data_IF_078761363637
#
_entry.id   IF_078761363637
#
_cell.length_a   1.000
_cell.length_b   1.000
_cell.length_c   1.000
_cell.angle_alpha   90.00
_cell.angle_beta   90.00
_cell.angle_gamma   90.00
#
_symmetry.space_group_name_H-M   'P 1'
#
loop_
_entity.id
_entity.type
_entity.pdbx_description
1 polymer ?
#
# COMPACT_ATOMS: atom_id res chain seq x y z
N UNK A 1 0.63 -6.48 11.76
CA UNK A 1 1.18 -6.35 10.79
C UNK A 1 1.39 -4.80 10.77
N UNK A 2 0.20 -4.49 10.93
CA UNK A 2 -0.27 -2.97 10.56
C UNK A 2 0.97 -2.45 11.64
N UNK A 3 0.96 -2.48 12.97
CA UNK A 3 1.87 -2.26 13.89
C UNK A 3 3.09 -2.17 13.95
N UNK A 4 3.40 -3.53 13.16
CA UNK A 4 4.88 -3.58 12.87
C UNK A 4 5.51 -2.87 11.96
N UNK A 5 4.49 -2.86 10.64
CA UNK A 5 4.70 -2.15 9.85
C UNK A 5 5.31 -0.17 10.25
N UNK A 6 4.43 -0.11 11.10
CA UNK A 6 4.35 1.59 11.64
C UNK A 6 5.49 1.58 12.51
N UNK A 7 5.86 0.53 13.23
CA UNK A 7 6.90 0.37 14.39
C UNK A 7 8.36 0.01 13.66
N UNK A 8 8.17 -0.67 12.66
CA UNK A 8 9.22 -0.85 11.69
C UNK A 8 10.32 -0.05 10.69
N UNK A 9 9.23 0.93 10.38
CA UNK A 9 9.33 2.10 9.29
C UNK A 9 10.37 3.53 10.58
N UNK A 10 9.39 3.56 11.62
CA UNK A 10 9.56 4.30 12.26
C UNK A 10 11.15 3.80 12.63
N UNK A 11 11.33 2.80 13.53
CA UNK A 11 12.30 2.35 14.15
C UNK A 11 13.43 2.39 12.91
N UNK A 12 13.31 1.76 11.64
CA UNK A 12 14.38 1.93 10.17
C UNK A 12 15.30 3.53 9.68
N UNK A 13 13.87 4.49 10.05
CA UNK A 13 14.84 5.75 10.01
C UNK A 13 15.25 6.23 11.43
N UNK A 14 15.25 5.83 12.02
CA UNK A 14 15.84 5.94 13.91
C UNK A 14 16.79 5.63 13.62
N UNK A 15 17.08 4.62 13.05
CA UNK A 15 18.86 4.03 12.92
C UNK A 15 19.23 4.25 11.92
N UNK A 16 19.03 5.08 10.68
CA UNK A 16 19.73 5.36 9.71
C UNK A 16 20.51 6.55 10.53
N UNK A 17 21.88 6.15 10.10
CA UNK A 17 23.09 6.99 10.87
C UNK A 17 23.37 8.48 9.89
N UNK A 18 22.26 8.83 8.80
CA UNK A 18 22.89 10.09 8.19
C UNK A 18 21.05 10.62 7.39
N UNK A 19 21.20 12.02 7.03
CA UNK A 19 20.00 12.28 5.98
C UNK A 19 20.17 10.91 4.45
N UNK A 20 21.06 11.12 3.86
CA UNK A 20 21.53 10.04 2.89
C UNK A 20 20.92 8.47 3.37
N UNK A 21 21.07 7.95 3.89
CA UNK A 21 21.01 6.64 5.00
C UNK A 21 19.29 6.81 4.51
N UNK A 22 18.62 7.64 5.57
CA UNK A 22 17.31 8.06 5.59
C UNK A 22 16.62 7.70 4.22
N UNK A 23 16.88 8.40 3.33
CA UNK A 23 16.55 8.11 2.41
C UNK A 23 16.49 7.30 1.15
N UNK A 24 17.51 6.71 1.45
CA UNK A 24 18.14 5.28 1.09
C UNK A 24 16.79 4.04 1.80
N UNK A 25 16.84 4.10 2.99
CA UNK A 25 15.80 3.32 3.64
C UNK A 25 14.25 3.61 3.45
N UNK A 26 14.04 4.79 2.95
CA UNK A 26 12.84 5.42 2.24
C UNK A 26 12.76 4.62 0.95
N UNK A 27 13.41 4.45 0.28
CA UNK A 27 13.41 3.89 -0.92
C UNK A 27 13.17 2.68 -0.83
N UNK A 28 14.01 1.63 -0.10
CA UNK A 28 13.63 0.33 0.25
C UNK A 28 12.39 0.06 0.76
N UNK A 29 11.91 0.71 1.93
CA UNK A 29 10.50 1.13 2.06
C UNK A 29 9.09 1.44 0.94
N UNK A 30 9.48 2.23 -0.36
CA UNK A 30 8.33 2.48 -1.47
C UNK A 30 8.54 1.26 -2.21
N UNK A 31 9.40 0.21 -1.73
CA UNK A 31 9.01 -1.12 -2.91
C UNK A 31 7.65 -2.18 -2.46
N UNK A 32 7.03 -1.35 -1.58
CA UNK A 32 5.41 -2.22 -1.04
C UNK A 32 4.42 -1.92 -2.13
N UNK A 33 4.36 -0.94 -3.05
CA UNK A 33 3.70 -0.84 -4.01
C UNK A 33 3.58 -2.30 -4.86
N UNK A 34 4.88 -2.15 -5.26
CA UNK A 34 5.72 -3.67 -6.43
C UNK A 34 4.88 -4.72 -5.38
N UNK A 35 5.52 -4.77 -4.18
CA UNK A 35 4.79 -6.28 -3.55
C UNK A 35 3.63 -6.24 -3.59
N UNK A 36 3.24 -5.49 -3.50
CA UNK A 36 1.40 -5.48 -3.27
C UNK A 36 0.46 -5.66 -4.54
N UNK A 37 0.96 -4.91 -6.00
CA UNK A 37 0.96 -5.07 -7.08
C UNK A 37 1.00 -7.40 -7.64
N UNK A 38 2.28 -7.67 -6.88
CA UNK A 38 2.55 -8.76 -7.38
C UNK A 38 1.88 -9.92 -6.59
N UNK A 39 1.71 -9.66 -4.99
CA UNK A 39 0.83 -10.58 -4.43
C UNK A 39 -0.99 -10.15 -4.59
N UNK A 40 -1.25 -9.01 -5.19
CA UNK A 40 -2.16 -8.96 -6.26
C UNK A 40 -2.81 -9.98 -7.04
N UNK A 41 -1.50 -9.82 -8.18
CA UNK A 41 -1.87 -10.78 -8.95
C UNK A 41 -1.83 -12.04 -8.63
N UNK A 42 -0.81 -12.48 -7.69
CA UNK A 42 -0.89 -13.71 -7.54
C UNK A 42 -2.18 -14.56 -6.70
N UNK A 43 -2.62 -13.96 -5.62
CA UNK A 43 -3.61 -14.54 -4.44
C UNK A 43 -4.79 -14.17 -4.91
N UNK A 44 -5.12 -12.96 -5.17
CA UNK A 44 -6.39 -12.19 -5.49
C UNK A 44 -7.06 -12.49 -6.89
N UNK A 45 -8.42 -13.39 -6.37
CA UNK A 45 -8.61 -13.97 -7.73
C UNK A 45 -9.58 -12.73 -8.73
N UNK A 46 -9.19 -13.09 -10.18
CA UNK A 46 -9.85 -11.28 -11.08
C UNK A 46 -11.80 -11.51 -11.26
N UNK A 47 -12.42 -12.56 -10.17
CA UNK A 47 -13.92 -12.71 -10.42
C UNK A 47 -14.65 -12.44 -9.46
N UNK A 48 -14.23 -11.97 -8.50
CA UNK A 48 -14.99 -11.99 -7.03
C UNK A 48 -15.50 -11.01 -7.43
N UNK A 49 -15.69 -10.06 -7.38
CA UNK A 49 -16.38 -8.59 -7.54
C UNK A 49 -18.09 -8.27 -8.44
N UNK A 50 -18.18 -9.93 -9.16
CA UNK A 50 -19.28 -9.70 -9.92
C UNK A 50 -20.54 -9.92 -8.77
N UNK A 51 -20.37 -11.21 -7.51
CA UNK A 51 -21.26 -11.09 -6.76
C UNK A 51 -21.92 -10.35 -5.86
N UNK A 52 -20.96 -9.52 -4.98
CA UNK A 52 -21.36 -8.47 -4.59
C UNK A 52 -22.34 -7.26 -4.69
N UNK A 53 -21.94 -7.35 -6.42
CA UNK A 53 -22.80 -5.74 -6.96
C UNK A 53 -24.20 -6.51 -7.15
N UNK A 54 -24.43 -7.92 -7.29
CA UNK A 54 -25.72 -8.43 -7.75
C UNK A 54 -26.59 -8.43 -6.52
N UNK A 55 -25.81 -8.74 -5.30
CA UNK A 55 -26.69 -8.95 -3.86
C UNK A 55 -27.56 -7.58 -3.34
N UNK A 56 -27.10 -6.38 -3.66
CA UNK A 56 -27.65 -5.39 -3.05
C UNK A 56 -28.50 -4.54 -4.23
N UNK A 57 -28.45 -4.98 -4.90
CA UNK A 57 -29.63 -4.62 -6.26
C UNK A 57 -30.73 -5.20 -6.98
N UNK A 58 -31.66 -6.15 -5.86
CA UNK A 58 -32.49 -6.93 -5.93
C UNK A 58 -33.51 -7.74 -5.08
N UNK A 59 -34.00 -6.61 -4.02
CA UNK A 59 -34.98 -6.97 -3.44
C UNK A 59 -35.84 -5.77 -2.88
N UNK A 60 -36.79 -5.18 -4.27
CA UNK A 60 -37.75 -4.50 -3.87
C UNK A 60 -38.85 -5.90 -3.42
N UNK A 61 -39.77 -5.54 -2.86
CA UNK A 61 -40.73 -6.52 -2.29
C UNK A 61 -41.97 -6.37 -3.27
N UNK A 62 -42.09 -7.47 -4.16
CA UNK A 62 -43.17 -7.62 -4.77
C UNK A 62 -44.51 -7.79 -4.06
N UNK A 63 -45.65 -7.86 -4.74
CA UNK A 63 -46.93 -7.97 -3.40
C UNK A 63 -47.20 -9.26 -4.06
N UNK A 64 -48.33 -9.45 -3.57
CA UNK A 64 -48.62 -10.99 -3.85
C UNK A 64 -50.10 -10.94 -4.62
N UNK A 65 -49.53 -11.65 -6.25
CA UNK A 65 -50.67 -12.14 -7.05
C UNK A 65 -50.53 -13.76 -7.01
N UNK A 66 -52.01 -14.01 -7.19
CA UNK A 66 -52.21 -15.59 -7.36
C UNK A 66 -52.47 -15.95 -8.44
N UNK A 67 -52.03 -17.36 -8.11
CA UNK A 67 -52.89 -18.53 -9.26
C UNK A 67 -51.41 -19.19 -10.19
N UNK A 68 -51.54 -20.09 -10.14
CA UNK A 68 -50.96 -21.57 -10.93
C UNK A 68 -49.88 -22.14 -10.68
N UNK A 69 -50.37 -23.22 -10.25
CA UNK A 69 -48.78 -24.11 -10.32
C UNK A 69 -48.50 -25.09 -12.08
N UNK A 70 -47.32 -25.16 -12.27
CA UNK A 70 -47.20 -26.14 -13.10
C UNK A 70 -45.82 -26.80 -12.28
N UNK A 71 -45.80 -28.33 -12.62
CA UNK A 71 -44.70 -28.96 -11.95
C UNK A 71 -43.73 -29.09 -13.56
N UNK A 72 -42.78 -28.57 -13.06
CA UNK A 72 -41.56 -29.27 -13.91
C UNK A 72 -40.12 -29.79 -13.29
N UNK A 73 -40.25 -30.56 -12.42
CA UNK A 73 -38.86 -31.26 -11.74
C UNK A 73 -37.81 -31.03 -12.56
N UNK A 74 -36.93 -29.96 -12.85
CA UNK A 74 -35.67 -29.90 -13.30
C UNK A 74 -34.60 -29.84 -12.21
N UNK A 75 -34.18 -31.53 -11.96
CA UNK A 75 -33.25 -32.05 -11.58
C UNK A 75 -31.81 -30.99 -11.27
N UNK A 76 -31.37 -30.02 -10.65
CA UNK A 76 -30.38 -28.88 -10.48
C UNK A 76 -29.62 -30.11 -10.10
N UNK A 77 -28.64 -30.92 -11.23
CA UNK A 77 -27.16 -31.66 -10.65
C UNK A 77 -26.73 -31.00 -9.83
N UNK A 78 -26.50 -31.09 -8.34
CA UNK A 78 -25.22 -31.21 -7.47
C UNK A 78 -23.76 -31.31 -7.73
N UNK A 79 -23.15 -30.34 -8.62
CA UNK A 79 -21.59 -30.54 -9.23
C UNK A 79 -20.98 -28.83 -9.22
N UNK A 80 -21.51 -27.82 -8.29
CA UNK A 80 -20.49 -26.81 -7.91
C UNK A 80 -19.35 -27.26 -7.17
N UNK A 81 -18.33 -28.25 -7.98
CA UNK A 81 -17.15 -28.11 -7.05
C UNK A 81 -16.24 -26.70 -7.57
N UNK A 82 -15.99 -26.47 -6.14
CA UNK A 82 -15.17 -24.88 -6.50
C UNK A 82 -13.76 -25.56 -6.91
N UNK A 83 -13.24 -25.83 -7.94
CA UNK A 83 -12.11 -26.25 -8.07
C UNK A 83 -11.03 -25.22 -8.37
N UNK A 84 -10.02 -25.30 -6.94
CA UNK A 84 -9.21 -24.63 -7.00
C UNK A 84 -8.46 -23.81 -8.06
N UNK A 85 -8.47 -22.43 -8.68
CA UNK A 85 -7.94 -22.37 -10.07
C UNK A 85 -6.56 -23.32 -10.39
N UNK A 86 -6.30 -23.39 -11.18
CA UNK A 86 -5.34 -23.82 -11.46
C UNK A 86 -3.68 -23.80 -11.28
N UNK A 87 -2.79 -24.03 -10.88
CA UNK A 87 -1.51 -23.22 -10.54
C UNK A 87 -1.38 -22.37 -11.47
N UNK A 88 -0.86 -23.06 -12.76
CA UNK A 88 -0.48 -22.33 -13.81
C UNK A 88 -1.04 -20.98 -14.13
N UNK A 89 -2.23 -20.67 -14.06
CA UNK A 89 -2.78 -19.12 -14.29
C UNK A 89 -2.12 -18.45 -12.92
N UNK A 90 -1.75 -18.18 -11.91
CA UNK A 90 -0.79 -17.51 -11.02
C UNK A 90 0.14 -16.54 -11.55
N UNK A 91 1.04 -18.19 -12.05
CA UNK A 91 2.32 -17.25 -12.18
C UNK A 91 2.24 -16.95 -13.67
N UNK A 92 1.52 -16.80 -14.72
CA UNK A 92 0.87 -16.04 -15.58
C UNK A 92 0.65 -14.47 -15.25
N UNK A 93 0.17 -14.31 -14.07
CA UNK A 93 -0.77 -13.27 -14.28
C UNK A 93 0.40 -12.28 -13.28
N UNK A 94 1.51 -12.71 -12.65
CA UNK A 94 2.10 -12.16 -12.06
C UNK A 94 3.50 -11.75 -13.19
N UNK A 95 3.66 -12.79 -13.80
CA UNK A 95 4.95 -12.59 -15.58
C UNK A 95 3.86 -11.13 -16.27
N UNK A 96 2.71 -10.61 -15.83
CA UNK A 96 1.95 -9.90 -16.67
C UNK A 96 2.11 -8.30 -16.44
N UNK A 97 1.99 -8.34 -15.15
CA UNK A 97 2.17 -7.56 -14.35
C UNK A 97 3.78 -6.87 -14.06
N UNK A 98 4.58 -7.52 -14.43
CA UNK A 98 6.17 -7.49 -13.53
C UNK A 98 6.63 -6.30 -14.66
N UNK A 99 6.27 -6.27 -15.64
CA UNK A 99 6.93 -5.17 -16.54
C UNK A 99 6.70 -3.80 -16.62
N UNK A 100 5.30 -3.43 -16.01
CA UNK A 100 4.82 -2.09 -15.27
C UNK A 100 5.13 -2.08 -13.90
N UNK A 101 5.27 -2.78 -13.11
CA UNK A 101 5.69 -2.67 -11.82
C UNK A 101 7.05 -2.47 -11.62
N UNK A 102 8.30 -2.81 -12.49
CA UNK A 102 9.76 -2.71 -12.70
C UNK A 102 9.59 -1.43 -13.69
N UNK A 103 8.89 -0.79 -14.22
CA UNK A 103 9.11 0.64 -15.11
C UNK A 103 8.72 1.34 -13.52
N UNK A 104 7.59 1.25 -13.09
CA UNK A 104 7.04 1.75 -11.98
C UNK A 104 7.90 2.36 -10.88
N UNK A 105 8.83 1.05 -10.02
CA UNK A 105 9.78 0.92 -9.70
C UNK A 105 10.78 1.67 -9.56
N UNK A 106 11.48 1.40 -11.60
CA UNK A 106 12.49 2.49 -11.50
C UNK A 106 12.37 4.06 -11.72
N UNK A 107 10.99 4.08 -11.89
CA UNK A 107 10.47 5.61 -12.05
C UNK A 107 10.30 6.05 -10.49
N UNK A 108 10.32 5.51 -9.35
CA UNK A 108 10.16 5.78 -8.02
C UNK A 108 11.66 6.14 -7.57
N UNK A 109 12.51 4.92 -7.80
CA UNK A 109 14.17 5.14 -7.48
C UNK A 109 14.44 6.36 -8.10
N UNK A 110 14.39 6.56 -9.07
CA UNK A 110 15.02 7.89 -10.09
C UNK A 110 14.24 8.97 -9.65
N UNK A 111 13.16 9.10 -9.53
CA UNK A 111 11.87 10.24 -8.94
C UNK A 111 12.79 10.70 -7.25
N UNK A 112 13.00 9.79 -6.41
CA UNK A 112 13.48 10.19 -5.03
C UNK A 112 14.87 10.01 -5.25
N UNK A 113 15.49 9.59 -5.40
CA UNK A 113 17.14 8.90 -5.25
C UNK A 113 17.38 10.37 -6.32
N UNK A 114 17.11 10.39 -7.38
CA UNK A 114 17.71 11.18 -8.03
C UNK A 114 17.54 12.74 -7.96
N UNK A 115 16.30 13.12 -7.11
CA UNK A 115 16.39 14.24 -6.70
C UNK A 115 17.16 14.46 -5.24
N UNK A 116 17.43 13.43 -4.89
CA UNK A 116 18.23 13.41 -3.31
C UNK A 116 19.67 13.54 -3.61
N UNK A 117 20.14 13.05 -4.97
CA UNK A 117 21.60 12.56 -5.30
C UNK A 117 21.97 11.78 -4.96
N UNK A 118 21.17 10.80 -4.78
CA UNK A 118 21.61 9.55 -4.46
C UNK A 118 22.94 8.79 -4.86
N UNK A 119 24.23 8.33 -4.17
CA UNK A 119 25.36 8.07 -4.72
C UNK A 119 25.39 6.22 -4.05
N UNK A 120 24.92 5.59 -5.12
CA UNK A 120 24.74 4.37 -5.66
C UNK A 120 26.00 2.95 -4.60
N UNK A 121 27.09 3.77 -4.95
CA UNK A 121 28.10 3.19 -4.02
C UNK A 121 28.48 3.42 -2.80
N UNK A 122 28.23 4.80 -2.31
CA UNK A 122 27.57 4.92 -0.82
C UNK A 122 26.90 3.89 -0.69
N UNK A 123 25.62 4.20 -1.04
CA UNK A 123 24.55 3.52 -0.30
C UNK A 123 24.72 1.76 -0.02
N UNK A 124 25.52 1.67 -1.21
CA UNK A 124 26.01 -0.13 -0.90
C UNK A 124 26.87 -0.08 0.38
N UNK A 125 27.57 0.45 0.37
CA UNK A 125 28.96 1.22 1.44
C UNK A 125 28.44 1.12 2.90
N UNK A 126 26.81 1.62 2.85
CA UNK A 126 25.63 2.05 4.20
C UNK A 126 25.30 0.66 4.56
N UNK A 127 24.65 0.19 3.44
CA UNK A 127 24.04 -1.35 3.69
C UNK A 127 25.17 -2.34 4.26
N UNK A 128 26.24 -2.06 4.04
CA UNK A 128 27.19 -2.95 4.06
C UNK A 128 27.92 -2.52 5.81
N UNK A 129 28.10 -1.52 5.83
CA UNK A 129 28.09 -1.40 7.64
C UNK A 129 27.10 -1.03 8.37
N UNK A 130 25.69 -1.12 8.05
CA UNK A 130 24.79 -0.99 8.92
C UNK A 130 23.47 -1.59 8.16
N UNK A 131 23.36 -2.96 7.73
CA UNK A 131 22.15 -3.60 7.08
C UNK A 131 20.86 -3.62 7.77
N UNK A 132 20.98 -3.17 8.85
CA UNK A 132 19.86 -3.06 10.12
C UNK A 132 18.42 -2.60 9.67
N UNK A 133 18.78 -1.04 9.51
CA UNK A 133 17.94 -0.53 8.84
C UNK A 133 16.94 -0.81 7.36
N UNK A 134 17.84 -1.29 6.25
CA UNK A 134 17.24 -1.44 5.21
C UNK A 134 16.46 -3.34 5.40
N UNK A 135 16.76 -3.94 6.60
CA UNK A 135 16.15 -5.01 5.99
C UNK A 135 14.82 -4.70 7.27
N UNK A 136 14.86 -3.73 8.16
CA UNK A 136 13.62 -3.55 8.65
C UNK A 136 12.71 -2.44 7.67
N UNK A 137 12.88 -1.97 6.77
CA UNK A 137 12.59 -0.98 6.37
C UNK A 137 11.33 -2.07 5.01
N UNK A 138 12.33 -3.18 4.48
CA UNK A 138 11.70 -4.03 3.50
C UNK A 138 11.09 -4.96 4.71
N UNK A 139 10.66 -5.69 5.62
CA UNK A 139 9.52 -6.43 6.26
C UNK A 139 8.92 -5.35 6.55
N UNK A 140 8.56 -4.24 6.95
CA UNK A 140 8.15 -3.17 6.94
C UNK A 140 7.02 -3.43 5.50
N UNK A 141 7.97 -2.63 4.25
CA UNK A 141 7.15 -2.79 2.94
C UNK A 141 6.27 -4.01 2.82
N UNK A 142 7.08 -5.46 2.70
CA UNK A 142 6.35 -6.50 3.47
C UNK A 142 5.25 -6.71 3.77
N UNK A 143 5.11 -6.56 5.06
CA UNK A 143 3.78 -6.45 6.29
C UNK A 143 3.21 -5.68 5.72
N UNK A 144 3.12 -4.26 5.26
CA UNK A 144 2.20 -3.59 4.52
C UNK A 144 1.64 -4.11 3.48
N UNK A 145 2.39 -4.83 2.90
CA UNK A 145 1.68 -5.12 1.14
C UNK A 145 1.18 -6.61 1.64
N UNK A 146 1.18 -7.12 2.50
CA UNK A 146 0.40 -8.29 2.92
C UNK A 146 -0.78 -8.30 3.76
N UNK A 147 -0.56 -7.23 4.10
CA UNK A 147 -2.14 -6.21 5.04
C UNK A 147 -3.08 -5.98 4.03
N UNK A 148 -2.33 -4.64 2.99
CA UNK A 148 -3.31 -4.87 2.34
C UNK A 148 -3.94 -5.74 1.08
N UNK A 149 -3.15 -6.41 0.88
CA UNK A 149 -3.61 -7.20 0.04
C UNK A 149 -4.84 -8.56 0.93
N UNK A 150 -4.34 -8.42 1.59
CA UNK A 150 -5.28 -10.12 2.43
C UNK A 150 -6.56 -9.30 3.33
N UNK A 151 -6.67 -7.89 4.07
CA UNK A 151 -7.20 -7.16 4.68
C UNK A 151 -8.86 -7.82 4.47
N UNK A 152 -9.16 -7.12 3.10
CA UNK A 152 -10.15 -7.62 2.62
C UNK A 152 -11.13 -9.31 3.05
N UNK A 153 -10.15 -9.87 2.53
CA UNK A 153 -10.86 -11.31 2.71
C UNK A 153 -10.68 -11.74 4.70
N UNK A 154 -10.18 -11.37 5.42
CA UNK A 154 -9.66 -11.45 6.58
C UNK A 154 -11.21 -10.46 7.14
N UNK A 155 -11.00 -9.35 7.18
CA UNK A 155 -11.63 -8.82 8.31
C UNK A 155 -13.58 -8.55 7.58
N UNK A 156 -13.84 -9.12 7.08
CA UNK A 156 -15.57 -9.33 6.35
C UNK A 156 -15.73 -7.64 6.54
N UNK A 157 -15.19 -7.06 5.92
CA UNK A 157 -15.74 -5.65 5.71
C UNK A 157 -15.30 -4.54 7.26
N UNK A 158 -15.25 -5.24 8.19
CA UNK A 158 -14.49 -4.54 9.20
C UNK A 158 -13.28 -3.48 8.99
N UNK A 159 -13.27 -2.26 9.23
CA UNK A 159 -12.22 -1.23 8.97
C UNK A 159 -11.52 -0.82 10.56
N UNK A 160 -10.42 -1.95 10.72
CA UNK A 160 -9.55 -2.13 11.74
C UNK A 160 -8.85 -0.74 12.12
N UNK A 161 -8.57 0.25 11.25
CA UNK A 161 -7.42 1.33 11.28
C UNK A 161 -7.41 1.98 12.40
N UNK A 162 -9.04 2.49 13.27
CA UNK A 162 -8.89 3.05 14.01
C UNK A 162 -8.57 2.17 15.63
N UNK A 163 -8.61 1.05 15.49
CA UNK A 163 -8.36 0.45 16.84
C UNK A 163 -7.04 0.32 16.51
N UNK A 164 -6.26 0.26 15.58
CA UNK A 164 -4.04 0.15 15.66
C UNK A 164 -3.56 0.96 15.67
N UNK A 165 -4.23 2.30 15.51
CA UNK A 165 -3.46 3.72 16.07
C UNK A 165 -2.88 3.49 17.78
N UNK A 166 -3.94 3.48 18.64
CA UNK A 166 -3.47 2.90 20.03
C UNK A 166 -2.34 2.07 19.92
N UNK A 167 -2.39 1.08 19.79
CA UNK A 167 -1.28 0.16 19.57
C UNK A 167 -0.47 0.32 18.85
N UNK A 168 -0.22 1.12 17.92
CA UNK A 168 1.03 1.93 17.49
C UNK A 168 1.62 2.85 18.03
N UNK A 169 0.54 3.67 18.97
CA UNK A 169 0.83 4.83 19.51
C UNK A 169 1.66 3.92 21.08
N UNK A 170 1.70 3.03 21.65
CA UNK A 170 1.98 2.42 22.47
C UNK A 170 3.45 2.10 22.06
N UNK A 171 3.36 1.24 21.13
CA UNK A 171 4.43 0.94 20.40
C UNK A 171 5.72 1.62 20.49
N UNK A 172 5.28 2.70 19.91
CA UNK A 172 6.54 3.80 19.73
C UNK A 172 6.65 4.31 20.69
N UNK A 173 5.68 4.52 21.91
CA UNK A 173 6.10 4.95 22.58
C UNK A 173 7.19 4.29 23.80
N UNK A 174 6.83 2.72 23.56
CA UNK A 174 8.06 1.94 23.97
C UNK A 174 9.22 1.58 23.44
N UNK A 175 9.31 2.00 22.10
CA UNK A 175 10.50 1.90 21.37
C UNK A 175 11.32 3.06 21.53
N UNK A 176 10.83 4.35 22.47
CA UNK A 176 11.20 5.60 22.92
C UNK A 176 11.99 5.59 23.65
N UNK A 177 11.36 4.96 25.02
CA UNK A 177 11.56 5.28 25.88
C UNK A 177 12.70 3.91 26.06
N UNK A 178 12.73 2.69 25.52
CA UNK A 178 13.66 1.45 24.85
C UNK A 178 15.06 1.84 24.38
N UNK A 179 14.95 3.12 23.53
CA UNK A 179 16.17 3.98 23.25
C UNK A 179 16.64 4.39 24.06
N UNK A 180 16.48 4.84 24.93
CA UNK A 180 16.65 5.96 26.22
C UNK A 180 16.52 7.16 26.00
N UNK A 181 15.61 7.36 25.21
CA UNK A 181 15.34 9.42 25.14
C UNK A 181 14.50 8.86 26.48
N UNK A 182 14.33 9.93 26.98
CA UNK A 182 13.59 11.02 27.97
C UNK A 182 12.06 11.34 27.49
N UNK A 183 12.07 12.10 28.39
CA UNK A 183 10.67 12.65 27.95
C UNK A 183 10.78 14.04 27.33
N UNK A 184 10.31 14.93 26.07
CA UNK A 184 11.01 16.28 25.91
C UNK A 184 11.10 17.17 26.77
N UNK A 185 12.12 18.06 26.80
CA UNK A 185 12.56 18.66 27.86
C UNK A 185 12.36 20.22 27.87
N UNK A 186 11.72 20.54 26.56
CA UNK A 186 10.92 21.53 26.25
C UNK A 186 9.58 21.68 25.80
N UNK A 187 8.27 22.24 26.51
CA UNK A 187 7.24 22.36 26.26
C UNK A 187 7.78 23.26 24.23
N UNK A 188 6.42 22.16 23.49
CA UNK A 188 6.31 23.03 22.15
C UNK A 188 5.66 24.30 21.71
N UNK A 189 6.22 25.26 20.96
CA UNK A 189 5.37 26.51 21.06
C UNK A 189 4.10 25.80 20.47
N UNK A 190 2.96 26.75 20.52
CA UNK A 190 1.76 26.50 19.82
C UNK A 190 1.86 26.03 18.57
N UNK A 191 2.67 26.67 17.86
CA UNK A 191 2.70 26.33 16.40
C UNK A 191 3.14 24.93 16.52
N UNK A 192 4.18 24.89 17.24
CA UNK A 192 4.27 23.19 17.43
C UNK A 192 3.32 22.30 17.88
N UNK A 193 2.39 22.67 18.74
CA UNK A 193 1.09 21.92 18.93
C UNK A 193 0.22 21.52 17.52
N UNK A 194 0.04 22.97 17.08
CA UNK A 194 -0.79 23.25 15.98
C UNK A 194 -0.17 21.72 14.96
N UNK A 195 0.72 22.30 14.18
CA UNK A 195 1.83 21.02 13.47
C UNK A 195 1.44 19.65 13.52
N UNK A 196 1.85 19.17 14.81
CA UNK A 196 1.54 17.90 15.36
C UNK A 196 -0.84 17.76 15.29
N UNK A 197 -1.15 18.43 15.75
CA UNK A 197 -2.11 18.17 15.31
C UNK A 197 -3.13 18.25 13.97
N UNK A 198 -2.62 19.17 13.26
CA UNK A 198 -2.69 19.42 11.71
C UNK A 198 -1.87 17.56 10.85
N UNK A 199 -0.82 17.39 11.13
CA UNK A 199 0.05 16.31 10.61
C UNK A 199 -0.79 14.66 11.37
N UNK A 200 -1.20 14.94 12.74
CA UNK A 200 -2.42 13.51 12.66
C UNK A 200 -3.33 13.85 12.36
N UNK A 201 -3.98 14.79 12.21
CA UNK A 201 -5.74 14.95 11.03
C UNK A 201 -5.53 14.02 9.91
N UNK A 202 -4.44 14.97 9.22
CA UNK A 202 -3.94 14.47 7.75
C UNK A 202 -3.15 13.15 7.73
N UNK A 203 -2.58 12.11 8.54
CA UNK A 203 -2.38 10.66 8.60
C UNK A 203 -3.46 10.17 8.93
N UNK A 204 -4.22 10.36 10.02
CA UNK A 204 -5.80 9.66 9.82
C UNK A 204 -6.86 9.66 8.93
N UNK A 205 -6.95 11.19 8.33
CA UNK A 205 -7.52 11.03 7.00
C UNK A 205 -7.08 9.65 6.03
N UNK A 206 -6.02 10.22 5.77
CA UNK A 206 -5.15 9.45 4.58
C UNK A 206 -5.61 7.77 4.76
N UNK A 207 -5.03 7.34 6.28
CA UNK A 207 -5.38 6.03 6.35
C UNK A 207 -6.79 5.54 6.39
N UNK A 208 -7.69 6.72 7.05
CA UNK A 208 -9.38 6.43 6.53
C UNK A 208 -9.18 6.14 5.33
N UNK A 209 -9.41 7.23 4.18
CA UNK A 209 -9.12 6.85 3.02
C UNK A 209 -8.69 5.64 2.48
N UNK A 210 -7.87 5.16 2.81
CA UNK A 210 -6.61 3.94 2.75
C UNK A 210 -7.65 2.61 2.64
N UNK A 211 -8.19 2.50 3.91
CA UNK A 211 -9.03 1.36 4.68
C UNK A 211 -10.22 1.36 3.85
N UNK A 212 -11.00 2.70 3.66
CA UNK A 212 -12.30 2.53 2.54
C UNK A 212 -11.36 2.15 1.29
N UNK A 213 -10.69 2.40 0.53
CA UNK A 213 -10.35 1.85 -1.05
C UNK A 213 -9.90 0.14 -0.74
N UNK A 214 -9.46 -0.10 0.33
CA UNK A 214 -8.41 -1.60 0.57
C UNK A 214 -10.40 -2.20 0.72
N UNK A 215 -11.15 -1.90 1.86
CA UNK A 215 -12.82 -2.35 2.02
C UNK A 215 -13.59 -2.63 0.19
N UNK A 216 -13.36 -1.07 -0.51
CA UNK A 216 -14.53 -1.30 -0.77
C UNK A 216 -14.30 -1.20 -2.67
N UNK A 217 -12.82 -0.96 -2.80
CA UNK A 217 -12.42 -0.45 -4.04
C UNK A 217 -11.32 -1.90 -4.67
N UNK A 218 -11.13 -1.41 -5.59
CA UNK A 218 -10.05 -2.83 -6.65
C UNK A 218 -9.05 -2.60 -6.19
N UNK A 219 -8.54 -3.82 -5.76
CA UNK A 219 -7.13 -3.67 -4.93
C UNK A 219 -6.15 -3.38 -6.29
N UNK A 220 -6.07 -4.14 -7.09
CA UNK A 220 -5.33 -3.71 -8.76
C UNK A 220 -5.49 -2.21 -8.83
N UNK A 221 -6.02 -1.44 -8.98
CA UNK A 221 -6.47 0.22 -9.04
C UNK A 221 -5.86 0.55 -7.93
N UNK A 222 -5.74 0.19 -6.84
CA UNK A 222 -5.33 1.17 -5.71
C UNK A 222 -3.60 0.68 -5.04
N UNK A 223 -3.59 -0.16 -5.42
CA UNK A 223 -2.12 -0.95 -5.88
C UNK A 223 -0.95 0.05 -6.82
N UNK A 224 -2.05 0.15 -8.32
CA UNK A 224 -1.43 1.31 -8.92
C UNK A 224 -0.84 2.64 -9.07
N UNK A 225 -2.35 2.67 -8.20
CA UNK A 225 -2.30 3.91 -7.61
C UNK A 225 -1.27 4.51 -6.73
N UNK A 226 -1.07 3.80 -5.98
CA UNK A 226 0.06 3.74 -4.88
C UNK A 226 1.71 3.97 -5.21
N UNK A 227 1.94 3.94 -6.74
CA UNK A 227 2.84 4.30 -6.97
C UNK A 227 2.93 5.84 -7.22
N UNK A 228 2.05 6.31 -7.23
CA UNK A 228 2.28 8.12 -7.20
C UNK A 228 2.42 8.54 -5.52
N UNK A 229 2.12 7.99 -5.10
CA UNK A 229 2.76 8.18 -3.24
C UNK A 229 3.93 8.67 -3.11
N UNK A 230 4.98 7.86 -3.68
CA UNK A 230 6.29 8.84 -3.49
C UNK A 230 6.57 9.75 -4.04
N UNK A 231 6.00 9.95 -5.48
CA UNK A 231 6.09 11.17 -6.38
C UNK A 231 5.29 12.51 -5.90
N UNK A 232 4.17 11.78 -5.28
CA UNK A 232 3.12 13.08 -4.81
C UNK A 232 4.04 13.95 -3.34
N UNK A 233 4.49 12.95 -2.09
CA UNK A 233 5.24 12.92 -1.33
C UNK A 233 6.38 13.89 -1.93
N UNK A 234 7.07 13.56 -2.32
CA UNK A 234 8.41 14.18 -2.65
C UNK A 234 8.34 15.60 -3.69
N UNK A 235 7.30 15.52 -4.21
CA UNK A 235 6.97 17.08 -4.43
C UNK A 235 6.22 17.96 -3.55
N UNK A 236 5.29 17.64 -2.66
CA UNK A 236 4.81 18.12 -1.46
C UNK A 236 5.87 18.99 -0.61
N UNK A 237 6.72 17.60 -0.65
CA UNK A 237 7.63 18.04 0.83
C UNK A 237 8.75 19.48 0.03
N UNK A 238 9.32 19.07 -1.52
CA UNK A 238 9.66 20.02 -1.96
C UNK A 238 9.30 21.73 -2.25
N UNK A 239 7.44 21.63 -2.34
CA UNK A 239 6.83 22.89 -2.35
C UNK A 239 6.98 23.59 -0.94
N UNK A 240 6.81 22.68 0.23
CA UNK A 240 6.54 22.98 1.43
C UNK A 240 8.35 23.48 1.92
N UNK A 241 9.49 22.96 1.76
CA UNK A 241 10.76 23.41 1.73
C UNK A 241 11.46 24.41 0.94
N UNK A 242 10.47 24.63 -0.37
CA UNK A 242 11.03 25.47 -1.10
C UNK A 242 12.08 25.23 -2.40
N UNK A 243 12.14 23.48 -2.29
CA UNK A 243 13.57 23.19 -3.22
C UNK A 243 12.82 23.36 -4.50
N UNK A 244 13.68 22.83 -5.65
CA UNK A 244 13.56 22.98 -6.50
C UNK A 244 13.72 21.24 -7.24
N UNK A 245 12.67 20.79 -7.74
CA UNK A 245 12.73 19.53 -8.52
C UNK A 245 13.49 19.44 -9.04
N UNK A 246 14.59 18.47 -9.21
CA UNK A 246 15.40 18.03 -11.22
C UNK A 246 15.00 17.42 -11.38
N UNK A 247 15.54 17.35 -13.19
CA UNK A 247 15.28 16.88 -13.98
C UNK A 247 15.14 15.11 -13.70
N UNK A 248 16.19 14.51 -12.93
CA UNK A 248 15.37 13.43 -12.78
C UNK A 248 14.19 12.85 -12.10
N UNK A 249 13.92 13.81 -11.24
CA UNK A 249 12.15 13.58 -10.47
C UNK A 249 11.70 13.74 -11.42
N UNK A 250 11.19 14.94 -12.77
CA UNK A 250 10.22 14.52 -13.66
C UNK A 250 10.56 13.41 -14.85
N UNK A 251 11.61 12.95 -14.79
CA UNK A 251 11.67 11.84 -15.69
C UNK A 251 11.11 10.91 -14.54
N UNK A 252 11.41 10.48 -13.31
CA UNK A 252 11.22 9.62 -12.60
C UNK A 252 9.09 9.50 -12.71
N UNK A 253 8.98 10.72 -12.37
CA UNK A 253 7.28 10.45 -12.53
C UNK A 253 6.79 10.11 -13.42
N UNK A 254 7.21 10.70 -14.58
CA UNK A 254 6.85 9.91 -16.38
C UNK A 254 7.31 8.55 -16.10
N UNK A 255 8.45 7.78 -15.90
CA UNK A 255 8.30 6.76 -15.38
C UNK A 255 7.15 5.90 -15.10
N UNK A 256 6.77 6.22 -13.43
CA UNK A 256 5.75 6.00 -12.53
C UNK A 256 4.39 5.76 -13.23
N UNK A 257 4.38 6.75 -14.25
CA UNK A 257 3.07 7.13 -14.75
C UNK A 257 2.46 6.32 -15.52
N UNK A 258 3.54 5.76 -16.82
CA UNK A 258 3.68 5.04 -17.49
C UNK A 258 3.61 3.22 -16.83
N UNK A 259 4.47 3.31 -16.09
CA UNK A 259 4.08 1.85 -15.79
C UNK A 259 2.65 1.44 -14.96
N UNK A 260 2.14 3.19 -14.13
CA UNK A 260 1.11 2.28 -13.80
C UNK A 260 0.01 2.15 -15.28
N UNK A 261 0.41 3.06 -15.99
CA UNK A 261 -0.79 2.75 -17.03
C UNK A 261 -0.85 1.31 -17.72
N UNK A 262 0.39 0.85 -17.66
CA UNK A 262 0.64 -0.67 -18.23
C UNK A 262 0.37 -1.33 -17.60
N UNK A 263 0.29 -1.72 -16.49
CA UNK A 263 -0.14 -2.27 -15.43
C UNK A 263 -1.88 -2.12 -15.46
N UNK A 264 -2.47 -0.89 -15.34
CA UNK A 264 -3.86 -0.72 -15.68
C UNK A 264 -4.53 -1.01 -16.69
N UNK A 265 -3.59 -1.10 -18.11
CA UNK A 265 -4.00 -1.53 -19.50
C UNK A 265 -3.92 -3.15 -19.36
N UNK A 266 -2.77 -3.92 -18.82
CA UNK A 266 -2.64 -5.46 -18.73
C UNK A 266 -4.07 -5.85 -17.89
N UNK A 267 -4.40 -4.80 -16.99
CA UNK A 267 -5.81 -5.24 -15.77
C UNK A 267 -7.15 -5.23 -16.40
N UNK A 268 -7.16 -4.57 -17.30
CA UNK A 268 -8.73 -4.04 -17.94
C UNK A 268 -9.27 -4.95 -18.88
N UNK A 269 -8.08 -5.91 -19.45
CA UNK A 269 -8.21 -6.36 -20.59
C UNK A 269 -8.67 -7.80 -20.13
N UNK A 270 -8.57 -7.80 -18.36
CA UNK A 270 -9.23 -9.03 -18.17
C UNK A 270 -10.51 -9.18 -17.52
N UNK A 271 -11.20 -7.66 -17.70
CA UNK A 271 -12.78 -7.86 -17.61
C UNK A 271 -13.54 -7.96 -19.36
#
# INVERSE_FOLDING_TARGET
LFVFYESSISLSIGLASSAASSVEVSLVNYLWPTMMVLLAAAFVPSGEKRSARNEGIGREPAAPSDAQAQDDSVQCGTNCSAGKPPRHSRGRAVLRVLPGAVVATAGVILAVGGNSGLDWALAAGHVAANPLPYLLAFAGALAWSVYAVFTPALSKGFDGTSVFFPFVAVALWIIHFASGQGWPSAAPSVWGYLAVVAAAAVIAGGYACWGYGILHGSMSTLAMASYATPVLSTAASALLLGLSLTLPFWCGALLVAAGSIINWWISSQRR
#
